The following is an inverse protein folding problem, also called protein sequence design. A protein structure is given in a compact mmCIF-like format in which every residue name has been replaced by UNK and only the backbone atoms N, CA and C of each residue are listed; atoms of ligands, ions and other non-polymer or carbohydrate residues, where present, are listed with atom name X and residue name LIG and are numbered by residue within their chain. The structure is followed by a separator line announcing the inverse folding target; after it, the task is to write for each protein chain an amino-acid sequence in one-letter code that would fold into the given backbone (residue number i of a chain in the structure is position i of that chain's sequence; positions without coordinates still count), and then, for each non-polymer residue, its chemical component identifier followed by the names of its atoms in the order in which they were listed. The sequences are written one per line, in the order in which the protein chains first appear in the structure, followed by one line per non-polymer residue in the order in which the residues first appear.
data_IF_727857387334
#
_entry.id   IF_727857387334
#
_cell.length_a   1.000
_cell.length_b   1.000
_cell.length_c   1.000
_cell.angle_alpha   90.00
_cell.angle_beta   90.00
_cell.angle_gamma   90.00
#
_symmetry.space_group_name_H-M   'P 1'
#
loop_
_entity.id
_entity.type
_entity.pdbx_description
1 polymer ?
#
# COMPACT_ATOMS: atom_id res chain seq x y z
N UNK A 1 14.87 -4.33 -10.96
CA UNK A 1 15.22 -3.60 -9.95
C UNK A 1 17.07 -3.41 -9.65
N UNK A 2 17.43 -2.85 -10.16
CA UNK A 2 19.06 -2.71 -9.67
C UNK A 2 19.76 -2.56 -8.36
N UNK A 3 19.19 -1.87 -7.48
CA UNK A 3 19.55 -2.14 -6.27
C UNK A 3 18.92 -2.79 -5.08
N UNK A 4 19.99 -3.08 -4.36
CA UNK A 4 19.41 -4.15 -3.18
C UNK A 4 18.53 -3.06 -2.01
N UNK A 5 17.28 -4.01 -1.67
CA UNK A 5 16.75 -3.18 -0.46
C UNK A 5 16.46 -2.44 0.53
N UNK A 6 17.99 -2.65 0.87
CA UNK A 6 18.99 -2.67 1.92
C UNK A 6 19.25 -1.03 1.49
N UNK A 7 19.31 -0.78 0.48
CA UNK A 7 20.01 0.76 -0.14
C UNK A 7 18.40 1.30 -0.20
N UNK A 8 17.47 1.31 -0.02
CA UNK A 8 15.71 2.05 -0.67
C UNK A 8 15.66 2.46 1.12
N UNK A 9 15.38 4.21 0.57
CA UNK A 9 15.41 4.80 1.94
C UNK A 9 13.67 5.45 2.14
N UNK A 10 12.81 5.62 1.21
CA UNK A 10 11.91 5.81 0.97
C UNK A 10 10.75 5.00 0.87
N UNK A 11 9.63 4.51 0.63
CA UNK A 11 9.07 3.98 -0.18
C UNK A 11 7.83 4.74 -0.74
N UNK A 12 7.17 4.92 -1.82
CA UNK A 12 6.03 5.42 -2.20
C UNK A 12 5.08 4.16 -2.46
N UNK A 13 3.81 4.23 -1.45
CA UNK A 13 2.81 3.32 -1.98
C UNK A 13 1.46 4.05 -2.02
N UNK A 14 1.07 4.09 -3.91
CA UNK A 14 0.24 4.04 -4.69
C UNK A 14 -1.39 3.21 -4.02
N UNK A 15 -2.60 3.63 -3.80
CA UNK A 15 -3.42 3.19 -3.57
C UNK A 15 -4.90 3.56 -4.12
N UNK A 16 -5.32 2.66 -5.53
CA UNK A 16 -6.30 3.38 -5.68
C UNK A 16 -7.98 3.58 -4.95
N UNK A 17 -8.72 4.19 -5.60
CA UNK A 17 -9.73 4.19 -5.07
C UNK A 17 -10.20 2.76 -5.03
N UNK A 18 -10.79 2.50 -3.18
CA UNK A 18 -11.78 1.71 -3.25
C UNK A 18 -10.53 0.39 -2.89
N UNK A 19 -9.40 0.51 -2.64
CA UNK A 19 -8.11 -0.60 -2.62
C UNK A 19 -8.69 -0.96 -0.91
N UNK A 20 -9.47 -0.11 0.12
CA UNK A 20 -9.41 -0.85 1.10
C UNK A 20 -10.87 -1.51 1.24
N UNK A 21 -11.42 -1.41 -0.01
CA UNK A 21 -12.65 -2.92 0.11
C UNK A 21 -12.38 -4.10 -0.27
N UNK A 22 -10.62 -3.97 -0.92
CA UNK A 22 -10.70 -5.25 -1.71
C UNK A 22 -10.42 -6.23 -0.63
N UNK A 23 -10.86 -7.64 -0.74
CA UNK A 23 -10.62 -8.75 0.24
C UNK A 23 -9.09 -9.13 0.65
N UNK A 24 -8.31 -8.97 -0.15
CA UNK A 24 -6.71 -8.90 0.46
C UNK A 24 -5.85 -7.97 0.62
N UNK A 25 -6.78 -6.31 1.22
CA UNK A 25 -5.88 -5.18 0.79
C UNK A 25 -5.33 -5.51 2.23
N UNK A 26 -5.72 -5.63 3.34
CA UNK A 26 -5.17 -5.90 4.40
C UNK A 26 -4.09 -6.72 4.81
N UNK A 27 -4.06 -7.57 4.19
CA UNK A 27 -3.04 -8.84 4.01
C UNK A 27 -1.60 -8.27 3.50
N UNK A 28 -1.98 -7.70 2.06
CA UNK A 28 -1.18 -6.87 1.37
C UNK A 28 -0.18 -5.89 2.01
N UNK A 29 -1.58 -4.83 2.76
CA UNK A 29 -1.03 -3.70 3.79
C UNK A 29 0.37 -4.25 4.91
N UNK A 30 -0.26 -5.32 5.28
CA UNK A 30 0.25 -5.68 6.26
C UNK A 30 2.15 -6.02 6.07
N UNK A 31 1.48 -6.81 4.82
CA UNK A 31 3.30 -7.15 3.93
C UNK A 31 4.41 -5.97 3.27
N UNK A 32 3.63 -5.04 3.30
CA UNK A 32 4.34 -3.57 2.65
C UNK A 32 4.93 -2.74 4.42
N UNK A 33 3.92 -2.88 5.58
CA UNK A 33 4.66 -2.35 6.73
C UNK A 33 5.37 -3.48 7.02
N UNK A 34 5.48 -4.60 6.93
CA UNK A 34 6.34 -5.59 7.57
C UNK A 34 8.23 -5.20 6.61
N UNK A 35 8.07 -5.32 5.33
CA UNK A 35 8.77 -4.36 4.87
C UNK A 35 9.88 -3.28 5.14
N UNK A 36 8.72 -2.44 5.55
CA UNK A 36 9.41 -1.37 5.77
C UNK A 36 9.93 -1.58 7.55
N UNK A 37 9.24 -2.12 8.18
CA UNK A 37 9.82 -2.11 9.72
C UNK A 37 11.20 -2.46 9.84
N UNK A 38 10.86 -3.87 8.99
CA UNK A 38 12.67 -4.48 8.80
C UNK A 38 13.63 -3.97 8.32
N UNK A 39 13.78 -2.86 7.38
CA UNK A 39 14.26 -2.14 6.99
C UNK A 39 14.49 -0.87 7.74
N UNK A 40 14.02 -0.41 8.70
CA UNK A 40 13.53 0.86 9.35
C UNK A 40 13.15 2.16 8.20
N UNK A 41 12.62 1.60 6.67
CA UNK A 41 12.57 2.87 6.01
C UNK A 41 10.78 3.45 6.29
N UNK A 42 11.49 4.44 5.32
CA UNK A 42 10.00 5.73 5.75
C UNK A 42 9.25 5.38 4.64
N UNK A 43 7.66 5.49 5.21
CA UNK A 43 6.77 5.37 4.25
C UNK A 43 5.90 6.59 3.74
N UNK A 44 5.69 6.34 2.31
CA UNK A 44 4.87 7.64 1.94
C UNK A 44 3.23 7.15 1.36
N UNK A 45 1.89 7.21 1.91
CA UNK A 45 1.04 6.85 1.39
C UNK A 45 0.51 7.52 0.63
N UNK A 46 -0.45 7.26 -0.87
CA UNK A 46 -1.06 8.33 -1.64
C UNK A 46 -2.25 7.31 -1.85
N UNK A 47 -3.50 7.84 -1.70
CA UNK A 47 -4.46 7.61 -1.94
C UNK A 47 -5.46 8.08 -1.39
N UNK A 48 -6.94 8.20 -1.52
CA UNK A 48 -8.67 8.86 -1.65
C UNK A 48 -8.50 8.86 0.17
N UNK A 49 -9.26 10.29 0.63
CA UNK A 49 -9.61 10.48 2.07
C UNK A 49 -10.45 9.19 2.73
N UNK A 50 -10.90 8.20 2.25
CA UNK A 50 -11.89 6.59 3.01
C UNK A 50 -10.51 6.47 3.27
N UNK A 51 -9.75 5.96 1.93
CA UNK A 51 -8.87 4.39 2.56
C UNK A 51 -7.37 4.91 2.95
N UNK A 52 -7.02 6.31 3.16
CA UNK A 52 -6.24 7.03 4.16
C UNK A 52 -6.33 6.71 5.66
N UNK A 53 -8.10 7.13 5.55
CA UNK A 53 -8.32 6.91 6.97
C UNK A 53 -7.96 5.76 7.24
N UNK A 54 -8.72 4.46 6.56
CA UNK A 54 -8.52 3.35 7.24
C UNK A 54 -7.00 3.38 7.71
N UNK A 55 -6.27 3.63 6.99
CA UNK A 55 -4.80 3.23 7.02
C UNK A 55 -3.93 3.81 8.15
N UNK A 56 -4.69 5.13 8.54
CA UNK A 56 -4.46 6.28 9.39
C UNK A 56 -5.02 5.30 11.14
N UNK A 57 -5.51 5.18 10.82
CA UNK A 57 -6.56 4.14 12.34
C UNK A 57 -5.38 2.95 12.24
N UNK A 58 -5.01 2.57 11.46
CA UNK A 58 -4.18 1.39 12.07
C UNK A 58 -2.76 2.00 12.23
N UNK A 59 -2.63 3.02 11.51
CA UNK A 59 -1.10 3.26 11.66
C UNK A 59 -0.35 4.04 13.06
N UNK A 60 -1.72 4.10 14.14
CA UNK A 60 -1.80 4.66 15.12
C UNK A 60 -1.12 3.98 16.19
N UNK A 61 -1.03 2.61 15.86
CA UNK A 61 -1.03 1.57 17.02
C UNK A 61 0.15 0.88 16.67
N UNK A 62 0.93 1.03 15.74
CA UNK A 62 2.05 0.83 15.03
C UNK A 62 2.88 1.63 14.90
N UNK A 63 4.53 1.41 15.36
CA UNK A 63 5.63 2.01 15.10
C UNK A 63 6.49 2.19 13.73
N UNK A 64 5.92 2.88 13.22
CA UNK A 64 6.09 2.90 11.49
C UNK A 64 6.39 4.52 11.32
N UNK A 65 7.36 5.16 10.59
CA UNK A 65 7.24 6.17 10.09
C UNK A 65 6.63 5.96 8.55
N UNK A 66 5.63 6.89 9.09
CA UNK A 66 4.80 6.59 7.71
C UNK A 66 4.04 8.11 7.53
N UNK A 67 3.88 8.72 6.52
CA UNK A 67 3.03 9.93 6.13
C UNK A 67 2.25 10.07 5.01
N UNK A 68 0.70 10.75 5.18
CA UNK A 68 -0.51 9.85 4.22
C UNK A 68 -0.84 11.33 3.44
N UNK A 69 -0.91 11.11 1.99
CA UNK A 69 -1.22 12.69 1.33
C UNK A 69 -2.46 11.96 0.20
N UNK A 70 -3.10 12.97 0.08
CA UNK A 70 -4.74 12.64 -0.59
C UNK A 70 -4.34 12.85 -2.36
N UNK A 71 -4.50 11.03 -2.97
CA UNK A 71 -4.28 10.91 -3.99
C UNK A 71 -5.66 10.69 -5.00
N UNK A 72 -6.28 11.81 -5.92
CA UNK A 72 -7.88 11.25 -6.06
C UNK A 72 -7.92 10.82 -7.19
N UNK A 73 -6.89 11.13 -7.81
CA UNK A 73 -7.05 10.61 -9.78
C UNK A 73 -5.49 9.93 -10.14
N UNK A 74 -5.48 8.92 -10.89
CA UNK A 74 -4.34 7.93 -11.23
C UNK A 74 -3.44 8.60 -12.40
N UNK A 75 -4.51 9.80 -13.02
CA UNK A 75 -3.50 10.69 -13.89
C UNK A 75 -2.39 12.02 -13.21
N UNK A 76 -2.64 11.86 -12.02
CA UNK A 76 -1.76 12.83 -11.49
C UNK A 76 -0.56 11.86 -10.61
N UNK A 77 -0.31 10.58 -11.09
CA UNK A 77 0.73 9.75 -10.77
C UNK A 77 2.12 10.38 -11.39
N UNK A 78 2.48 10.84 -12.42
CA UNK A 78 3.14 11.64 -13.15
C UNK A 78 3.73 12.34 -12.14
N UNK A 79 3.41 13.38 -11.17
CA UNK A 79 3.64 14.07 -10.25
C UNK A 79 4.44 13.71 -9.09
N UNK A 80 3.92 12.50 -8.81
CA UNK A 80 4.33 11.17 -7.71
C UNK A 80 5.95 11.05 -7.86
N UNK A 81 6.08 10.19 -9.36
CA UNK A 81 7.00 10.22 -9.94
C UNK A 81 8.13 10.97 -9.97
N UNK A 82 7.76 11.91 -10.07
CA UNK A 82 8.54 13.30 -10.34
C UNK A 82 9.14 13.56 -9.00
N UNK A 83 8.38 13.42 -7.95
CA UNK A 83 8.88 13.68 -6.57
C UNK A 83 10.05 12.34 -5.91
N UNK A 84 10.18 11.78 -7.23
CA UNK A 84 10.70 10.32 -6.27
C UNK A 84 12.46 10.42 -6.73
N UNK A 85 13.38 9.90 -5.95
CA UNK A 85 14.74 10.26 -5.70
C UNK A 85 15.25 9.03 -6.21
N UNK A 86 16.70 8.57 -6.08
CA UNK A 86 17.03 7.28 -6.97
C UNK A 86 16.70 6.54 -6.23
N UNK A 87 17.04 6.80 -4.74
CA UNK A 87 16.81 5.26 -3.43
C UNK A 87 15.06 5.11 -3.10
N UNK A 88 14.66 5.75 -3.82
CA UNK A 88 13.05 5.66 -3.59
C UNK A 88 12.55 4.49 -4.22
N UNK A 89 11.39 3.76 -3.38
CA UNK A 89 10.89 2.60 -3.92
C UNK A 89 9.55 2.91 -4.54
N UNK A 90 8.31 2.41 -5.39
CA UNK A 90 7.35 2.07 -5.77
C UNK A 90 6.55 1.19 -5.28
N UNK A 91 5.53 1.32 -4.60
CA UNK A 91 4.84 0.13 -4.66
C UNK A 91 3.51 0.46 -4.87
N UNK A 92 2.89 -0.03 -5.83
CA UNK A 92 2.14 0.27 -6.61
C UNK A 92 0.43 -0.94 -6.27
N UNK A 93 -0.54 -0.72 -5.49
CA UNK A 93 -1.53 -1.47 -5.49
C UNK A 93 -2.10 -1.31 -6.81
N UNK A 94 -2.48 -2.70 -7.66
CA UNK A 94 -3.47 -2.67 -8.70
C UNK A 94 -4.37 -3.56 -8.36
N UNK A 95 -5.75 -3.74 -9.39
CA UNK A 95 -6.19 -4.73 -9.31
C UNK A 95 -6.67 -5.44 -10.94
N UNK A 96 -7.29 -6.82 -10.89
CA UNK A 96 -7.46 -7.03 -11.85
C UNK A 96 -8.94 -6.71 -12.33
N UNK A 97 -9.51 -6.97 -13.67
CA UNK A 97 -11.10 -6.36 -13.76
C UNK A 97 -12.18 -6.94 -13.16
N UNK A 98 -11.79 -7.92 -12.49
CA UNK A 98 -13.31 -8.41 -11.79
C UNK A 98 -12.75 -7.88 -10.08
N UNK A 99 -11.65 -6.96 -9.59
CA UNK A 99 -11.81 -6.25 -8.84
C UNK A 99 -12.12 -5.24 -8.80
N UNK A 100 -12.89 -4.63 -6.71
CA UNK A 100 -13.54 -3.91 -7.38
C UNK A 100 -12.95 -2.26 -7.18
N UNK A 101 -11.62 -2.34 -6.75
CA UNK A 101 -10.46 -1.07 -6.95
C UNK A 101 -10.47 -1.10 -8.30
N UNK A 102 -10.48 -2.07 -9.51
CA UNK A 102 -9.79 -1.92 -10.74
C UNK A 102 -10.51 -0.65 -11.21
N UNK A 103 -9.16 -0.34 -12.17
CA UNK A 103 -10.14 1.35 -13.13
C UNK A 103 -8.82 0.61 -14.53
N UNK A 104 -9.86 1.51 -15.62
CA UNK A 104 -9.08 0.91 -16.94
C UNK A 104 -7.29 1.24 -16.99
N UNK A 105 -7.09 2.81 -15.93
CA UNK A 105 -5.94 2.95 -16.25
C UNK A 105 -4.52 2.22 -16.27
N UNK A 106 -5.60 1.30 -14.75
CA UNK A 106 -4.34 0.02 -14.61
C UNK A 106 -3.54 -1.16 -15.67
N UNK A 107 -4.40 -1.29 -16.59
CA UNK A 107 -3.67 -2.00 -18.26
C UNK A 107 -3.01 -1.03 -18.42
N UNK A 108 -2.75 -0.14 -18.23
CA UNK A 108 -1.14 0.26 -19.15
C UNK A 108 0.00 0.75 -17.94
N UNK A 109 -0.08 0.81 -16.81
CA UNK A 109 0.65 0.64 -16.10
C UNK A 109 1.75 -0.12 -15.91
N UNK A 110 1.42 -1.13 -16.64
CA UNK A 110 3.06 -2.16 -16.55
C UNK A 110 4.23 -1.85 -18.13
N UNK A 111 3.80 -1.04 -18.89
CA UNK A 111 4.34 -0.41 -20.06
C UNK A 111 4.99 0.95 -19.61
N UNK A 112 3.65 1.60 -18.66
CA UNK A 112 4.21 2.97 -18.23
C UNK A 112 5.47 2.91 -17.76
N UNK A 113 5.65 1.89 -16.65
CA UNK A 113 6.32 1.26 -15.89
C UNK A 113 7.99 1.02 -16.14
N UNK A 114 7.94 0.04 -17.43
CA UNK A 114 8.95 -0.28 -18.33
C UNK A 114 9.67 0.66 -19.01
N UNK A 115 8.92 1.39 -19.79
CA UNK A 115 8.96 2.50 -20.82
C UNK A 115 9.97 3.87 -19.71
N UNK A 116 9.29 4.07 -18.62
CA UNK A 116 9.93 5.15 -17.78
C UNK A 116 10.62 4.93 -16.80
N UNK A 117 10.61 3.75 -15.80
CA UNK A 117 11.16 2.92 -14.43
C UNK A 117 11.65 2.42 -14.56
N UNK A 118 12.21 1.68 -15.35
CA UNK A 118 13.21 0.83 -15.65
C UNK A 118 14.32 0.01 -15.05
N UNK A 119 15.07 1.77 -14.47
CA UNK A 119 15.78 1.35 -13.68
C UNK A 119 15.96 1.58 -12.18
N UNK A 120 14.62 1.83 -11.91
CA UNK A 120 13.99 1.76 -10.46
C UNK A 120 13.06 0.68 -9.90
N UNK A 121 13.56 0.81 -8.28
CA UNK A 121 12.69 -0.33 -7.71
C UNK A 121 11.43 0.15 -7.67
N UNK A 122 10.85 -0.85 -8.48
CA UNK A 122 8.90 -1.00 -7.76
C UNK A 122 8.46 -2.49 -7.74
N UNK A 123 7.43 -2.25 -7.01
CA UNK A 123 6.63 -3.73 -6.85
C UNK A 123 5.07 -3.41 -7.14
N UNK A 124 4.53 -4.22 -7.90
CA UNK A 124 3.21 -4.46 -8.33
C UNK A 124 2.51 -5.29 -7.04
N UNK A 125 1.42 -5.12 -6.61
CA UNK A 125 0.78 -5.62 -5.36
C UNK A 125 -0.79 -5.75 -6.03
N UNK A 126 -1.41 -7.05 -6.27
CA UNK A 126 -2.75 -7.48 -6.20
C UNK A 126 -3.43 -8.02 -4.87
N UNK A 127 -3.66 -7.26 -4.43
CA UNK A 127 -4.52 -7.87 -3.66
C UNK A 127 -5.38 -9.54 -3.76
N UNK A 128 -4.55 -9.90 -2.75
CA UNK A 128 -6.08 -10.98 -3.52
C UNK A 128 -6.61 -11.89 -2.68
N UNK A 129 -7.93 -12.10 -3.33
CA UNK A 129 -8.83 -12.81 -2.73
C UNK A 129 -8.99 -13.88 -2.16
N UNK A 130 -7.89 -14.79 -2.22
CA UNK A 130 -7.34 -15.72 -1.52
C UNK A 130 -6.30 -15.95 -0.15
N UNK A 131 -6.90 -14.79 0.49
CA UNK A 131 -6.67 -14.74 1.54
C UNK A 131 -6.85 -15.73 2.48
N UNK A 132 -5.59 -15.43 4.22
CA UNK A 132 -6.66 -16.56 5.43
C UNK A 132 -7.53 -15.87 5.66
N UNK A 133 -8.63 -17.38 5.72
CA UNK A 133 -9.52 -16.67 6.35
C UNK A 133 -9.30 -15.74 8.10
N UNK A 134 -8.33 -15.66 8.25
CA UNK A 134 -8.19 -14.98 9.91
C UNK A 134 -7.84 -13.73 9.38
N UNK A 135 -7.29 -13.03 8.16
CA UNK A 135 -6.73 -12.16 7.87
C UNK A 135 -8.12 -11.37 7.08
N UNK A 136 -8.83 -11.93 6.62
CA UNK A 136 -10.28 -11.36 6.27
C UNK A 136 -11.21 -11.50 7.29
N UNK A 137 -11.07 -12.11 8.73
CA UNK A 137 -11.84 -11.65 9.73
C UNK A 137 -11.56 -10.20 10.26
N UNK A 138 -10.16 -10.46 10.25
CA UNK A 138 -9.64 -9.30 10.89
C UNK A 138 -9.44 -7.83 9.47
N UNK A 139 -9.53 -8.15 8.55
CA UNK A 139 -9.95 -6.28 7.80
C UNK A 139 -11.29 -6.12 7.82
N UNK A 140 -12.40 -7.40 8.12
CA UNK A 140 -13.44 -6.96 9.03
C UNK A 140 -13.66 -6.20 10.22
N UNK A 141 -13.38 -6.64 11.22
CA UNK A 141 -12.63 -6.55 12.08
C UNK A 141 -12.49 -4.83 12.44
N UNK A 142 -11.42 -4.44 11.85
CA UNK A 142 -10.95 -3.19 11.30
C UNK A 142 -11.57 -2.26 10.58
N UNK A 143 -12.24 -3.05 9.31
CA UNK A 143 -13.14 -2.06 9.24
C UNK A 143 -14.61 -1.38 9.90
N UNK A 144 -14.72 -2.31 11.11
CA UNK A 144 -15.97 -1.98 12.33
C UNK A 144 -15.72 -1.68 13.36
N UNK A 145 -14.51 -1.58 13.58
CA UNK A 145 -13.61 -1.03 14.90
C UNK A 145 -13.68 0.22 14.95
N UNK A 146 -14.38 0.54 16.25
CA UNK A 146 -14.56 1.95 16.42
C UNK A 146 -13.41 2.16 17.77
N UNK A 147 -13.09 1.23 18.18
CA UNK A 147 -11.77 0.74 19.31
C UNK A 147 -10.34 0.99 18.79
N UNK A 148 -9.37 1.71 18.39
CA UNK A 148 -8.12 1.77 18.52
C UNK A 148 -7.42 0.77 19.15
N UNK A 149 -7.70 0.72 20.84
CA UNK A 149 -7.44 -0.50 21.24
C UNK A 149 -7.02 -1.62 20.55
N UNK A 150 -8.16 -2.09 20.22
CA UNK A 150 -8.74 -3.17 19.47
C UNK A 150 -8.06 -3.72 18.09
N UNK A 151 -7.53 -2.66 17.16
CA UNK A 151 -7.03 -2.88 16.09
C UNK A 151 -5.56 -2.56 16.69
N UNK A 152 -5.09 -2.47 17.78
CA UNK A 152 -3.73 -1.80 17.90
C UNK A 152 -3.49 -3.69 18.25
N UNK A 153 -4.23 -4.29 19.05
CA UNK A 153 -4.06 -6.10 19.46
C UNK A 153 -4.00 -6.67 18.48
N UNK A 154 -5.04 -6.49 17.48
CA UNK A 154 -5.00 -7.12 15.88
C UNK A 154 -4.04 -7.24 15.43
N UNK A 155 -3.99 -6.09 15.04
CA UNK A 155 -2.19 -5.82 14.13
C UNK A 155 -1.00 -6.50 15.17
N UNK A 156 -0.92 -6.15 16.51
CA UNK A 156 0.06 -6.88 17.13
C UNK A 156 0.14 -8.08 17.15
N UNK A 157 -0.67 -9.12 16.85
CA UNK A 157 -1.23 -10.44 16.71
C UNK A 157 -0.46 -10.84 15.90
N UNK A 158 -0.64 -9.64 14.20
CA UNK A 158 0.07 -10.55 13.46
C UNK A 158 1.55 -10.12 12.74
N UNK A 159 2.20 -9.57 13.64
CA UNK A 159 3.21 -9.22 13.38
C UNK A 159 4.15 -9.21 14.66
N UNK A 160 3.51 -10.32 15.21
CA UNK A 160 4.59 -11.67 15.82
C UNK A 160 5.23 -12.76 14.65
#
# INVERSE_FOLDING_TARGET
ASQPVSTIQRYFVILPKKAHLESGFFHSLLKVWNIARNSGTKIEFYGNEKTIKVIEKIRKKVNIDASFYIFNDWNEMKRIFEKMKENDALILFMANREMVSFLPQMQEVPKYLNDHFRYRNYLLIFPSRKTKPEHEKLARDIGNADDFVEIGNIVGKIFK
#
